data_IF_531180534821
#
_entry.id   IF_531180534821
#
_cell.length_a   1.000
_cell.length_b   1.000
_cell.length_c   1.000
_cell.angle_alpha   90.00
_cell.angle_beta   90.00
_cell.angle_gamma   90.00
#
_symmetry.space_group_name_H-M   'P 1'
#
loop_
_entity.id
_entity.type
_entity.pdbx_description
1 polymer ?
#
# COMPACT_ATOMS: atom_id res chain seq x y z
N UNK A 1 9.60 -6.09 22.63
CA UNK A 1 8.40 -5.55 22.09
C UNK A 1 8.05 -6.17 21.64
N UNK A 2 6.52 -5.43 21.86
CA UNK A 2 5.30 -5.56 21.64
C UNK A 2 4.74 -5.59 20.45
N UNK A 3 4.21 -6.08 18.94
CA UNK A 3 4.20 -5.86 17.82
C UNK A 3 2.96 -4.78 17.94
N UNK A 4 2.83 -3.91 16.82
CA UNK A 4 1.66 -2.84 16.86
C UNK A 4 0.52 -3.45 16.88
N UNK A 5 0.28 -4.70 15.77
CA UNK A 5 -0.63 -5.93 15.74
C UNK A 5 -1.40 -6.06 16.94
N UNK A 6 -0.50 -6.64 18.01
CA UNK A 6 -0.87 -7.16 19.44
C UNK A 6 -1.43 -6.13 20.07
N UNK A 7 -1.11 -4.68 20.21
CA UNK A 7 -1.69 -3.29 20.85
C UNK A 7 -3.28 -3.00 20.45
N UNK A 8 -3.27 -4.01 19.07
CA UNK A 8 -4.79 -3.80 18.13
C UNK A 8 -5.34 -5.19 18.79
N UNK A 9 -4.93 -6.08 18.63
CA UNK A 9 -5.77 -7.63 19.01
C UNK A 9 -6.10 -7.59 20.23
N UNK A 10 -5.21 -7.39 21.63
CA UNK A 10 -5.76 -7.45 22.35
C UNK A 10 -6.25 -6.88 23.32
N UNK A 11 -7.04 -5.46 23.04
CA UNK A 11 -8.11 -4.58 23.38
C UNK A 11 -9.61 -5.08 22.36
N UNK A 12 -9.57 -6.08 21.12
CA UNK A 12 -10.33 -6.88 20.92
C UNK A 12 -10.94 -7.98 20.79
N UNK A 13 -9.89 -8.43 21.80
CA UNK A 13 -10.36 -10.02 22.47
C UNK A 13 -11.06 -10.06 23.58
N UNK A 14 -10.09 -8.75 24.06
CA UNK A 14 -10.81 -8.26 25.85
C UNK A 14 -12.05 -8.07 25.60
N UNK A 15 -12.87 -7.05 24.74
CA UNK A 15 -14.43 -6.89 24.04
C UNK A 15 -15.20 -8.37 24.34
N UNK A 16 -15.09 -9.49 23.47
CA UNK A 16 -15.60 -10.09 23.61
C UNK A 16 -15.15 -11.20 25.03
N UNK A 17 -14.22 -11.04 25.61
CA UNK A 17 -14.20 -11.78 27.03
C UNK A 17 -15.41 -10.80 27.85
N UNK A 18 -15.02 -9.71 28.06
CA UNK A 18 -15.62 -9.30 28.78
C UNK A 18 -17.32 -9.16 28.74
N UNK A 19 -17.86 -9.47 27.49
CA UNK A 19 -19.15 -9.54 27.09
C UNK A 19 -19.98 -10.87 27.72
N UNK A 20 -18.81 -11.88 27.49
CA UNK A 20 -19.20 -13.21 28.01
C UNK A 20 -19.36 -13.03 29.58
N UNK A 21 -18.31 -12.21 30.63
CA UNK A 21 -18.53 -12.50 31.76
C UNK A 21 -19.23 -11.55 32.39
N UNK A 22 -19.85 -10.67 31.70
CA UNK A 22 -21.07 -9.64 32.13
C UNK A 22 -22.05 -10.65 31.46
N UNK A 23 -22.46 -10.95 30.65
CA UNK A 23 -23.43 -11.86 30.04
C UNK A 23 -24.42 -10.60 29.29
N UNK A 24 -23.67 -9.52 28.97
CA UNK A 24 -24.53 -8.17 28.47
C UNK A 24 -23.53 -7.37 27.82
N UNK A 25 -23.86 -8.04 26.30
CA UNK A 25 -23.04 -7.06 25.60
C UNK A 25 -23.15 -5.26 25.32
N UNK A 26 -24.24 -5.20 25.25
CA UNK A 26 -24.29 -3.39 25.55
C UNK A 26 -23.54 -3.15 26.85
N UNK A 27 -23.55 -3.45 27.76
CA UNK A 27 -22.44 -3.05 29.16
C UNK A 27 -21.18 -3.21 28.91
N UNK A 28 -20.67 -4.47 28.26
CA UNK A 28 -19.39 -4.40 27.83
C UNK A 28 -18.92 -3.28 26.86
N UNK A 29 -19.89 -2.90 25.64
CA UNK A 29 -19.73 -2.09 24.86
C UNK A 29 -19.06 -0.83 25.55
N UNK A 30 -20.50 -0.53 26.24
CA UNK A 30 -20.23 1.05 27.36
C UNK A 30 -19.32 1.06 27.62
N UNK A 31 -18.53 -0.35 28.60
CA UNK A 31 -17.49 0.17 29.55
C UNK A 31 -16.33 0.41 28.41
N UNK A 32 -16.11 -0.60 27.39
CA UNK A 32 -14.82 -0.51 26.57
C UNK A 32 -14.87 0.96 25.17
N UNK A 33 -16.15 1.44 25.43
CA UNK A 33 -16.01 2.39 24.44
C UNK A 33 -16.27 1.78 22.70
N UNK A 34 -16.52 1.08 22.57
CA UNK A 34 -17.19 0.09 21.42
C UNK A 34 -18.60 0.68 21.37
N UNK A 35 -19.21 0.37 19.71
CA UNK A 35 -20.76 0.33 19.13
C UNK A 35 -20.62 -1.31 19.32
N UNK A 36 -22.05 -1.53 19.13
CA UNK A 36 -22.74 -2.65 19.38
C UNK A 36 -22.49 -3.73 18.02
N UNK A 37 -22.47 -2.61 17.17
CA UNK A 37 -21.95 -2.92 15.75
C UNK A 37 -20.40 -3.85 15.65
N UNK A 38 -19.66 -3.01 16.31
CA UNK A 38 -18.64 -3.37 15.98
C UNK A 38 -17.77 -4.83 16.82
N UNK A 39 -19.03 -4.96 17.69
CA UNK A 39 -18.72 -6.49 19.14
C UNK A 39 -18.90 -7.57 17.91
N UNK A 40 -20.41 -7.08 17.19
CA UNK A 40 -20.59 -8.33 16.16
C UNK A 40 -20.20 -8.60 15.37
N UNK A 41 -19.53 -7.51 14.67
CA UNK A 41 -18.14 -7.70 13.50
C UNK A 41 -17.16 -8.42 14.21
N UNK A 42 -16.22 -8.19 15.30
CA UNK A 42 -15.60 -9.17 15.70
C UNK A 42 -15.52 -10.19 16.48
N UNK A 43 -17.37 -10.29 16.84
CA UNK A 43 -17.54 -11.59 16.43
C UNK A 43 -17.83 -12.72 15.56
N UNK A 44 -18.17 -12.23 14.81
CA UNK A 44 -18.38 -12.98 13.48
C UNK A 44 -17.01 -13.04 12.80
N UNK A 45 -16.16 -12.60 13.43
CA UNK A 45 -14.25 -12.18 12.27
C UNK A 45 -13.55 -13.54 13.90
N UNK A 46 -13.85 -13.49 14.77
CA UNK A 46 -13.41 -14.63 15.60
C UNK A 46 -14.22 -15.68 15.67
N UNK A 47 -15.13 -16.03 15.53
CA UNK A 47 -15.92 -17.27 14.93
C UNK A 47 -15.49 -17.81 13.88
N UNK A 48 -15.13 -16.82 12.77
CA UNK A 48 -14.63 -17.31 11.67
C UNK A 48 -13.27 -17.67 11.41
N UNK A 49 -12.28 -17.10 12.17
CA UNK A 49 -11.03 -17.41 12.21
C UNK A 49 -10.22 -17.15 13.09
N UNK A 50 -10.56 -17.54 14.89
CA UNK A 50 -10.62 -17.94 15.86
C UNK A 50 -9.91 -16.40 16.75
N UNK A 51 -9.11 -16.71 17.90
CA UNK A 51 -8.71 -15.72 18.49
C UNK A 51 -7.71 -14.76 18.03
N UNK A 52 -6.94 -14.91 17.00
CA UNK A 52 -5.97 -14.53 16.19
C UNK A 52 -6.27 -13.64 14.89
N UNK A 53 -5.57 -13.99 13.95
CA UNK A 53 -5.11 -13.00 12.91
C UNK A 53 -6.44 -12.73 12.26
N UNK A 54 -7.43 -13.38 12.45
CA UNK A 54 -9.19 -12.69 11.80
C UNK A 54 -9.12 -11.50 12.37
N UNK A 55 -8.74 -11.03 13.87
CA UNK A 55 -9.26 -9.91 14.22
C UNK A 55 -7.86 -8.33 14.03
N UNK A 56 -7.49 -8.73 12.65
CA UNK A 56 -6.34 -7.58 12.40
C UNK A 56 -7.23 -6.46 11.26
N UNK A 57 -6.99 -5.78 11.67
CA UNK A 57 -7.59 -4.54 10.88
C UNK A 57 -7.15 -4.75 9.55
N UNK A 58 -8.29 -5.10 8.77
CA UNK A 58 -8.32 -4.79 7.42
C UNK A 58 -8.20 -3.83 6.70
N UNK A 59 -7.01 -3.10 6.55
CA UNK A 59 -6.99 -1.92 6.18
C UNK A 59 -7.24 -1.57 4.70
N UNK A 60 -8.52 -0.73 4.48
CA UNK A 60 -8.79 -0.25 3.28
C UNK A 60 -7.94 0.14 2.36
N UNK A 61 -6.92 0.54 2.44
CA UNK A 61 -6.04 0.91 1.35
C UNK A 61 -5.18 0.47 0.68
N UNK A 62 -6.14 -0.88 -0.23
CA UNK A 62 -5.90 -1.57 -1.45
C UNK A 62 -5.78 -0.24 -2.75
N UNK A 63 -4.63 -0.71 -3.26
CA UNK A 63 -4.60 -0.25 -4.41
C UNK A 63 -5.54 -0.36 -5.28
N UNK A 64 -6.04 0.90 -6.14
CA UNK A 64 -7.53 0.07 -6.92
C UNK A 64 -6.87 0.06 -8.30
N UNK A 65 -6.72 -1.22 -9.05
CA UNK A 65 -6.11 -1.78 -10.32
C UNK A 65 -6.85 -1.10 -10.73
N UNK A 66 -8.09 -0.55 -11.39
CA UNK A 66 -8.98 -0.17 -11.93
C UNK A 66 -8.22 1.12 -12.53
N UNK A 67 -8.05 2.10 -11.29
CA UNK A 67 -7.21 3.75 -11.77
C UNK A 67 -5.49 3.95 -12.24
N UNK A 68 -4.90 1.90 -13.12
CA UNK A 68 -3.52 2.21 -13.14
C UNK A 68 -4.35 2.82 -14.94
N UNK A 69 -2.75 3.45 -14.67
CA UNK A 69 -2.33 3.52 -16.13
C UNK A 69 -2.05 2.78 -16.45
N UNK A 70 -2.60 2.88 -18.45
CA UNK A 70 -2.22 1.98 -19.32
C UNK A 70 -0.99 1.32 -19.48
N UNK A 71 -0.69 0.08 -20.20
CA UNK A 71 0.46 -0.51 -20.01
C UNK A 71 1.45 0.64 -20.52
N UNK A 72 0.84 0.60 -21.89
CA UNK A 72 2.24 1.58 -22.81
C UNK A 72 2.51 3.07 -22.24
N UNK A 73 1.54 3.51 -21.13
CA UNK A 73 1.96 4.78 -20.72
C UNK A 73 3.13 4.35 -19.58
N UNK A 74 2.79 3.33 -18.58
CA UNK A 74 3.75 2.97 -17.82
C UNK A 74 5.16 2.97 -18.09
N UNK A 75 5.33 2.08 -19.63
CA UNK A 75 6.53 1.43 -20.12
C UNK A 75 7.10 3.10 -20.32
N UNK A 76 6.58 3.99 -21.08
CA UNK A 76 6.79 5.38 -21.36
C UNK A 76 7.41 5.82 -19.91
N UNK A 77 6.72 5.84 -19.09
CA UNK A 77 7.32 6.57 -17.74
C UNK A 77 8.27 5.81 -17.56
N UNK A 78 8.88 4.57 -17.16
CA UNK A 78 9.95 3.86 -17.34
C UNK A 78 11.00 4.23 -17.59
N UNK A 79 10.74 3.97 -18.78
CA UNK A 79 11.78 4.61 -20.19
C UNK A 79 12.52 5.65 -19.91
N UNK A 80 11.77 6.90 -19.56
CA UNK A 80 12.07 7.81 -19.39
C UNK A 80 13.10 8.29 -18.75
N UNK A 81 12.87 7.62 -17.48
CA UNK A 81 13.37 7.56 -15.50
C UNK A 81 14.66 6.71 -16.01
N UNK A 82 14.83 5.85 -16.79
CA UNK A 82 16.28 5.41 -17.23
C UNK A 82 16.89 5.73 -18.17
N UNK A 83 16.73 6.27 -19.20
CA UNK A 83 17.07 6.92 -20.63
C UNK A 83 17.92 8.47 -19.35
N UNK A 84 17.00 9.38 -18.99
CA UNK A 84 17.22 10.30 -18.57
C UNK A 84 16.80 10.41 -16.82
N UNK A 85 18.03 9.83 -16.20
CA UNK A 85 17.86 9.65 -14.78
C UNK A 85 17.49 11.26 -13.69
N UNK A 86 17.97 11.91 -14.54
CA UNK A 86 18.14 13.50 -13.81
C UNK A 86 16.76 14.35 -13.92
N UNK A 87 15.90 14.14 -14.85
CA UNK A 87 14.68 14.55 -14.83
C UNK A 87 13.50 14.51 -13.44
N UNK A 88 13.25 15.54 -13.18
CA UNK A 88 11.98 15.61 -12.11
C UNK A 88 10.76 15.38 -12.60
N UNK A 89 9.76 14.50 -11.99
CA UNK A 89 9.10 13.62 -12.27
C UNK A 89 8.06 15.13 -12.95
N UNK A 90 8.29 16.69 -12.98
CA UNK A 90 7.74 17.50 -14.05
C UNK A 90 8.13 17.63 -15.29
N UNK A 91 9.49 17.18 -15.22
CA UNK A 91 10.25 17.71 -16.49
C UNK A 91 9.80 16.32 -17.45
N UNK A 92 9.58 14.84 -16.35
CA UNK A 92 9.20 13.79 -17.15
C UNK A 92 8.03 13.86 -17.87
N UNK A 93 6.99 14.75 -17.15
CA UNK A 93 5.51 14.28 -17.00
C UNK A 93 5.54 15.91 -18.66
N UNK A 94 6.19 16.45 -18.89
CA UNK A 94 6.31 17.40 -20.00
C UNK A 94 7.16 17.33 -21.23
N UNK A 95 7.91 15.99 -20.97
CA UNK A 95 8.54 15.52 -22.22
C UNK A 95 7.57 14.28 -22.76
N UNK A 96 7.39 13.76 -22.22
CA UNK A 96 6.34 12.62 -22.12
C UNK A 96 4.71 13.62 -23.25
N UNK A 97 4.67 14.76 -22.43
CA UNK A 97 3.64 15.65 -22.97
C UNK A 97 3.35 15.56 -24.00
N UNK A 98 5.02 16.09 -24.60
CA UNK A 98 5.21 16.51 -26.10
C UNK A 98 5.41 15.40 -27.17
N UNK A 99 5.47 14.25 -26.38
CA UNK A 99 5.51 12.82 -27.63
C UNK A 99 3.85 11.99 -27.56
N UNK A 100 3.15 13.39 -27.30
CA UNK A 100 1.62 12.82 -26.86
C UNK A 100 0.85 11.70 -25.96
N UNK A 101 1.46 11.91 -24.58
CA UNK A 101 1.20 11.08 -23.60
C UNK A 101 1.03 12.08 -22.61
N UNK A 102 -0.22 12.18 -22.78
CA UNK A 102 -0.83 13.01 -21.40
C UNK A 102 -0.73 12.41 -19.65
N UNK A 103 0.21 12.82 -18.98
CA UNK A 103 0.32 12.28 -17.80
C UNK A 103 0.57 13.41 -16.54
N UNK A 104 0.38 13.36 -15.54
CA UNK A 104 0.70 14.25 -14.52
C UNK A 104 2.37 14.34 -13.70
N UNK A 105 2.89 15.23 -13.38
CA UNK A 105 3.83 14.72 -12.59
C UNK A 105 3.84 14.22 -11.07
N UNK A 106 2.51 13.99 -10.57
CA UNK A 106 2.13 12.92 -9.33
C UNK A 106 2.07 11.37 -10.36
N UNK A 107 1.15 11.75 -11.53
CA UNK A 107 1.15 10.16 -12.03
C UNK A 107 2.48 9.84 -12.32
N UNK A 108 3.45 9.98 -12.87
CA UNK A 108 4.72 9.93 -12.77
C UNK A 108 5.19 9.44 -11.45
N UNK A 109 5.54 10.41 -10.53
CA UNK A 109 6.22 9.95 -9.25
C UNK A 109 4.71 8.43 -8.98
N UNK A 110 3.84 8.25 -8.76
CA UNK A 110 3.41 7.14 -8.53
C UNK A 110 3.52 5.84 -9.43
N UNK A 111 3.98 6.07 -10.58
CA UNK A 111 4.48 4.78 -11.10
C UNK A 111 6.13 4.32 -11.18
N UNK A 112 6.70 5.46 -10.50
CA UNK A 112 8.13 5.47 -10.58
C UNK A 112 8.29 4.52 -9.35
N UNK A 113 7.36 5.01 -7.71
CA UNK A 113 7.54 4.00 -6.86
C UNK A 113 6.80 2.71 -7.02
N UNK A 114 6.27 2.28 -7.60
CA UNK A 114 6.12 1.29 -7.90
C UNK A 114 7.09 0.26 -8.54
N UNK A 115 7.83 1.05 -9.43
CA UNK A 115 9.17 0.34 -10.10
C UNK A 115 10.35 0.42 -9.61
N UNK A 116 10.35 1.06 -7.77
CA UNK A 116 11.36 1.54 -7.57
C UNK A 116 12.57 2.52 -7.81
N UNK A 117 12.20 3.36 -8.79
CA UNK A 117 12.90 5.07 -9.48
C UNK A 117 12.20 5.98 -8.92
N UNK A 118 11.95 6.10 -7.59
CA UNK A 118 11.90 6.99 -7.13
C UNK A 118 12.74 8.22 -6.71
N UNK A 119 14.14 7.34 -6.61
CA UNK A 119 15.17 8.61 -6.14
C UNK A 119 15.87 8.53 -7.84
N UNK A 120 16.73 9.65 -7.40
CA UNK A 120 18.18 10.03 -8.69
C UNK A 120 19.06 8.47 -8.47
N UNK A 121 19.55 8.07 -7.20
CA UNK A 121 20.17 7.56 -7.42
C UNK A 121 20.17 5.80 -7.71
N UNK A 122 18.32 5.72 -7.73
CA UNK A 122 17.61 4.15 -7.85
C UNK A 122 17.70 4.50 -9.46
N UNK A 123 16.99 5.65 -10.25
CA UNK A 123 17.14 5.19 -11.61
C UNK A 123 18.75 5.45 -12.28
N UNK A 124 19.70 5.53 -11.29
CA UNK A 124 20.79 5.61 -12.15
C UNK A 124 21.20 4.69 -12.16
N UNK A 125 21.42 3.71 -11.11
CA UNK A 125 21.52 2.06 -11.13
C UNK A 125 20.50 1.46 -11.58
N UNK A 126 19.68 1.60 -12.29
CA UNK A 126 18.56 1.24 -13.47
C UNK A 126 19.43 1.55 -14.62
N UNK A 127 20.10 2.94 -14.98
CA UNK A 127 20.34 2.55 -16.08
C UNK A 127 21.88 2.03 -15.96
N UNK A 128 22.99 1.77 -15.39
CA UNK A 128 23.85 0.83 -15.39
C UNK A 128 23.61 -0.17 -15.35
N UNK A 129 22.76 -0.70 -15.14
CA UNK A 129 22.05 -1.97 -14.91
C UNK A 129 21.50 -2.35 -16.66
N UNK A 130 20.77 -1.11 -17.73
CA UNK A 130 20.56 -1.72 -18.47
C UNK A 130 21.65 -1.23 -19.57
N UNK A 131 23.03 -0.71 -19.01
CA UNK A 131 24.23 -0.64 -19.93
C UNK A 131 25.49 -1.72 -20.21
N UNK A 132 25.46 -2.34 -18.30
CA UNK A 132 26.39 -3.39 -18.19
C UNK A 132 25.70 -4.80 -18.91
N UNK A 133 24.60 -5.17 -19.62
CA UNK A 133 24.56 -6.60 -20.14
C UNK A 133 25.38 -6.60 -21.82
N UNK A 134 26.10 -5.38 -21.91
CA UNK A 134 26.72 -5.47 -23.09
C UNK A 134 28.11 -6.18 -22.84
N UNK A 135 28.69 -5.44 -21.73
CA UNK A 135 30.04 -5.64 -21.31
C UNK A 135 30.97 -6.90 -20.81
N UNK A 136 30.05 -7.50 -21.10
CA UNK A 136 30.17 -9.19 -19.99
C UNK A 136 30.15 -10.37 -20.91
N UNK A 137 30.54 -9.98 -22.82
CA UNK A 137 30.83 -11.00 -24.09
C UNK A 137 31.87 -10.99 -24.55
N UNK A 138 32.68 -11.11 -23.64
CA UNK A 138 33.86 -11.56 -24.37
C UNK A 138 34.07 -13.18 -23.73
#
# INVERSE_FOLDING_TARGET
>A
MTTYQEKIIKPRIGLLKLAEQLGNVSQACKVMGYSRDTFYRYKELHDQGGEGEALYEMTRCKACIKNRVPANIEDAVVNIAVEFPAFGQERAANELRKSGIIISGGGVRSVWLRHDLESFKKRLKALETNLTPIMDKE
#
